data_IF_172866530327
#
_entry.id   IF_172866530327
#
_cell.length_a   1.000
_cell.length_b   1.000
_cell.length_c   1.000
_cell.angle_alpha   90.00
_cell.angle_beta   90.00
_cell.angle_gamma   90.00
#
_symmetry.space_group_name_H-M   'P 1'
#
loop_
_entity.id
_entity.type
_entity.pdbx_description
1 polymer ?
#
# COMPACT_ATOMS: atom_id res chain seq x y z
N UNK A 1 -13.30 4.08 20.73
CA UNK A 1 -13.67 5.21 19.58
C UNK A 1 -12.20 5.45 18.92
N UNK A 2 -12.26 5.87 17.43
CA UNK A 2 -11.30 5.66 17.05
C UNK A 2 -11.21 6.60 16.73
N UNK A 3 -9.34 7.49 16.48
CA UNK A 3 -8.72 8.76 17.22
C UNK A 3 -9.83 9.57 16.00
N UNK A 4 -9.42 8.99 14.53
CA UNK A 4 -9.77 10.19 13.38
C UNK A 4 -11.05 9.88 12.41
N UNK A 5 -12.22 8.52 13.05
CA UNK A 5 -13.19 8.77 12.51
C UNK A 5 -14.26 10.06 12.97
N UNK A 6 -14.94 10.45 11.70
CA UNK A 6 -15.79 11.82 12.51
C UNK A 6 -14.83 12.98 12.31
N UNK A 7 -13.78 13.09 11.90
CA UNK A 7 -12.44 14.16 11.84
C UNK A 7 -12.26 14.47 10.33
N UNK A 8 -11.91 15.50 10.21
CA UNK A 8 -11.76 16.48 8.97
C UNK A 8 -9.89 16.80 9.15
N UNK A 9 -9.08 15.27 8.06
CA UNK A 9 -7.74 16.10 7.95
C UNK A 9 -7.51 17.07 7.45
N UNK A 10 -7.04 17.79 7.57
CA UNK A 10 -6.26 19.50 6.34
C UNK A 10 -7.46 20.09 6.07
N UNK A 11 -8.46 20.11 6.84
CA UNK A 11 -10.29 20.67 6.60
C UNK A 11 -11.00 20.29 5.06
N UNK A 12 -9.95 18.86 4.67
CA UNK A 12 -10.31 18.48 3.26
C UNK A 12 -10.58 17.03 3.52
N UNK A 13 -10.14 16.45 3.92
CA UNK A 13 -10.45 15.15 3.97
C UNK A 13 -11.28 14.58 5.50
N UNK A 14 -13.16 14.19 5.51
CA UNK A 14 -13.72 13.85 5.97
C UNK A 14 -13.56 12.13 6.55
N UNK A 15 -13.19 12.22 7.51
CA UNK A 15 -12.59 10.41 7.86
C UNK A 15 -14.21 9.69 8.08
N UNK A 16 -14.30 8.73 7.60
CA UNK A 16 -15.59 8.11 7.62
C UNK A 16 -15.51 6.97 8.27
N UNK A 17 -15.19 5.98 8.16
CA UNK A 17 -14.60 4.62 9.15
C UNK A 17 -13.27 3.51 8.49
N UNK A 18 -13.01 3.03 9.60
CA UNK A 18 -11.88 2.01 9.04
C UNK A 18 -11.90 1.12 8.28
N UNK A 19 -11.44 0.61 7.16
CA UNK A 19 -11.33 -0.02 6.21
C UNK A 19 -10.07 -1.22 6.25
N UNK A 20 -9.47 -0.93 6.89
CA UNK A 20 -8.08 -2.16 7.16
C UNK A 20 -7.15 -1.59 8.39
N UNK A 21 -6.28 -2.58 8.82
CA UNK A 21 -5.62 -2.09 9.93
C UNK A 21 -4.29 -2.92 9.78
N UNK A 22 -3.25 -2.73 9.32
CA UNK A 22 -1.91 -3.08 9.08
C UNK A 22 -1.06 -2.77 10.66
N UNK A 23 0.23 -3.33 10.52
CA UNK A 23 1.72 -3.29 11.12
C UNK A 23 1.86 -1.86 11.19
N UNK A 24 1.64 -1.08 10.18
CA UNK A 24 2.55 0.54 10.52
C UNK A 24 1.71 1.27 10.26
N UNK A 25 0.26 1.56 9.56
CA UNK A 25 -0.50 2.35 9.32
C UNK A 25 -2.51 1.36 9.91
N UNK A 26 -3.02 2.71 9.54
CA UNK A 26 -4.25 2.39 9.86
C UNK A 26 -5.33 3.21 8.28
N UNK A 27 -5.72 1.98 7.33
CA UNK A 27 -6.93 2.80 6.41
C UNK A 27 -7.86 3.12 6.65
N UNK A 28 -8.24 3.91 6.22
CA UNK A 28 -9.89 4.91 6.53
C UNK A 28 -10.64 4.96 5.37
N UNK A 29 -11.52 4.71 5.09
CA UNK A 29 -12.47 5.44 3.83
C UNK A 29 -12.68 6.55 4.74
N UNK A 30 -12.85 7.25 3.49
CA UNK A 30 -12.73 9.56 3.45
C UNK A 30 -13.79 9.77 2.33
N UNK A 31 -14.12 10.99 2.48
CA UNK A 31 -14.93 11.95 1.36
C UNK A 31 -13.68 12.94 1.16
N UNK A 32 -13.22 13.28 0.27
CA UNK A 32 -12.48 14.94 -0.24
C UNK A 32 -13.49 15.36 -0.56
N UNK A 33 -13.73 16.30 0.18
CA UNK A 33 -14.43 17.81 0.09
C UNK A 33 -14.23 18.91 -1.06
N UNK A 34 -13.06 18.36 -1.45
CA UNK A 34 -12.52 19.60 -2.63
C UNK A 34 -12.63 18.95 -3.96
N UNK A 35 -12.77 17.57 -3.83
CA UNK A 35 -12.76 16.90 -5.77
C UNK A 35 -14.08 15.93 -5.44
N UNK A 36 -14.63 15.73 -4.73
CA UNK A 36 -16.35 15.18 -3.96
C UNK A 36 -15.89 13.85 -4.90
N UNK A 37 -14.91 13.33 -4.21
CA UNK A 37 -15.06 11.45 -4.15
C UNK A 37 -14.40 10.82 -2.78
N UNK A 38 -15.13 10.01 -3.15
CA UNK A 38 -14.08 8.55 -1.97
C UNK A 38 -12.96 8.95 -2.39
N UNK A 39 -12.17 8.25 -1.30
CA UNK A 39 -10.94 7.66 -0.85
C UNK A 39 -10.53 7.28 0.01
N UNK A 40 -9.25 6.57 -0.07
CA UNK A 40 -8.57 5.92 1.03
C UNK A 40 -7.80 6.78 1.48
N UNK A 41 -7.31 6.85 3.14
CA UNK A 41 -6.47 7.51 3.78
C UNK A 41 -5.69 6.58 4.72
N UNK A 42 -4.41 6.47 4.04
CA UNK A 42 -3.84 5.39 5.04
C UNK A 42 -3.06 6.39 5.82
N UNK A 43 -3.02 6.76 7.36
CA UNK A 43 -2.57 7.34 8.55
C UNK A 43 -1.25 6.23 8.92
N UNK A 44 -0.31 7.02 9.25
CA UNK A 44 0.89 6.40 9.68
C UNK A 44 1.03 6.36 11.28
N UNK A 45 1.35 5.10 11.54
CA UNK A 45 1.24 4.95 13.41
C UNK A 45 2.03 5.98 14.15
N UNK A 46 2.02 6.26 15.22
CA UNK A 46 2.75 7.68 15.49
C UNK A 46 3.88 7.32 15.95
N UNK A 47 4.02 5.82 16.36
CA UNK A 47 5.57 5.42 16.77
C UNK A 47 6.85 4.95 15.81
N UNK A 48 6.19 5.48 14.61
CA UNK A 48 7.35 5.42 13.21
C UNK A 48 7.53 6.79 13.03
N UNK A 49 6.82 7.55 13.69
CA UNK A 49 6.94 9.52 13.41
C UNK A 49 8.23 9.92 13.66
N UNK A 50 8.80 9.39 14.57
CA UNK A 50 10.40 9.89 15.42
C UNK A 50 11.61 9.77 14.26
N UNK A 51 11.59 8.84 12.94
CA UNK A 51 12.68 8.34 12.82
C UNK A 51 13.03 8.80 11.57
N UNK A 52 15.23 9.08 10.87
CA UNK A 52 15.26 9.62 10.19
C UNK A 52 14.64 8.76 9.04
N UNK A 53 14.52 7.91 8.72
CA UNK A 53 13.61 6.70 7.58
C UNK A 53 12.29 7.46 7.35
N UNK A 54 12.15 8.27 8.29
CA UNK A 54 10.69 8.71 7.71
C UNK A 54 10.69 9.84 6.59
N UNK A 55 11.50 10.92 6.97
CA UNK A 55 12.23 11.77 5.85
C UNK A 55 12.42 11.15 4.25
N UNK A 56 12.93 9.87 4.77
CA UNK A 56 13.28 9.29 3.21
C UNK A 56 11.42 8.63 2.63
N UNK A 57 10.94 7.89 3.76
CA UNK A 57 9.46 7.83 3.32
C UNK A 57 8.59 9.10 2.42
N UNK A 58 8.91 10.15 2.82
CA UNK A 58 7.78 11.79 2.52
C UNK A 58 8.96 11.90 0.89
N UNK A 59 10.26 11.23 0.53
CA UNK A 59 10.64 11.40 -0.54
C UNK A 59 9.87 10.48 -1.12
N UNK A 60 10.20 9.26 -1.27
CA UNK A 60 9.57 7.95 -2.05
C UNK A 60 8.16 8.10 -1.96
N UNK A 61 7.49 9.16 -1.23
CA UNK A 61 6.00 8.94 -1.27
C UNK A 61 5.60 10.18 -2.58
N UNK A 62 6.46 11.07 -2.38
CA UNK A 62 6.20 12.08 -4.16
C UNK A 62 6.92 11.43 -5.11
N UNK A 63 7.69 10.21 -4.90
CA UNK A 63 8.04 9.22 -6.69
C UNK A 63 7.01 8.37 -6.97
N UNK A 64 6.28 8.06 -5.66
CA UNK A 64 5.05 7.21 -5.86
C UNK A 64 4.00 8.07 -6.17
N UNK A 65 3.50 9.28 -6.25
CA UNK A 65 2.38 9.92 -6.56
C UNK A 65 2.64 10.21 -7.73
N UNK A 66 3.22 10.28 -8.53
CA UNK A 66 3.76 10.37 -10.36
C UNK A 66 3.27 9.14 -11.17
N UNK A 67 3.37 8.11 -10.41
CA UNK A 67 2.65 6.28 -11.06
C UNK A 67 1.03 7.32 -11.65
N UNK A 68 0.88 6.80 -12.81
CA UNK A 68 -0.52 6.99 -13.44
C UNK A 68 -0.55 5.40 -14.46
N UNK A 69 -1.27 4.13 -13.90
CA UNK A 69 -1.36 2.85 -14.67
C UNK A 69 -2.49 2.30 -14.00
N UNK A 70 -3.22 1.97 -15.19
CA UNK A 70 -4.41 1.52 -14.43
C UNK A 70 -4.42 -0.29 -13.52
N UNK A 71 -3.20 -0.53 -13.75
CA UNK A 71 -3.05 -1.45 -12.78
C UNK A 71 -2.38 -1.19 -10.94
N UNK A 72 -2.09 0.00 -11.36
CA UNK A 72 -0.83 0.57 -9.54
C UNK A 72 -2.58 1.62 -9.44
N UNK A 73 -2.63 1.60 -8.24
CA UNK A 73 -3.09 2.31 -7.04
C UNK A 73 -2.70 3.85 -7.10
N UNK A 74 -3.68 4.53 -7.54
CA UNK A 74 -3.14 6.32 -7.60
C UNK A 74 -3.55 6.79 -6.09
N UNK A 75 -2.33 7.19 -5.89
CA UNK A 75 -1.79 8.78 -5.13
C UNK A 75 -2.09 9.85 -5.48
N UNK A 76 -3.21 10.27 -4.42
CA UNK A 76 -3.63 11.64 -4.67
C UNK A 76 -2.82 12.42 -4.14
N UNK A 77 -2.47 12.62 -3.06
CA UNK A 77 -1.94 13.38 -1.98
C UNK A 77 -1.12 12.94 -0.84
N UNK A 78 -0.22 13.53 -0.27
CA UNK A 78 0.58 12.79 0.92
C UNK A 78 0.33 14.25 1.59
N UNK A 79 -0.13 14.17 2.94
CA UNK A 79 0.06 14.69 4.30
C UNK A 79 1.28 14.76 5.27
N UNK A 80 1.98 15.93 5.38
CA UNK A 80 2.78 15.80 6.69
C UNK A 80 2.80 16.64 7.49
N UNK A 81 2.08 16.38 8.38
CA UNK A 81 1.90 16.79 9.74
C UNK A 81 2.97 16.89 10.59
N UNK A 82 3.27 17.55 11.94
CA UNK A 82 3.98 17.51 13.09
C UNK A 82 3.27 16.27 14.01
N UNK A 83 1.96 15.90 13.75
CA UNK A 83 1.46 14.46 14.66
C UNK A 83 0.72 14.05 13.96
N UNK A 84 0.13 14.06 12.55
CA UNK A 84 -0.55 13.05 11.71
C UNK A 84 0.12 12.90 10.66
N UNK A 85 0.36 12.02 9.70
CA UNK A 85 1.16 11.83 8.51
C UNK A 85 0.01 10.48 7.48
N UNK A 86 -0.25 11.01 6.78
CA UNK A 86 -1.11 10.17 5.69
C UNK A 86 -0.71 10.46 4.40
N UNK A 87 -1.02 9.51 3.56
CA UNK A 87 -1.23 9.14 2.12
C UNK A 87 -2.76 9.16 1.68
N UNK A 88 -2.70 9.80 0.95
CA UNK A 88 -4.47 9.81 0.28
C UNK A 88 -4.31 9.14 -1.03
N UNK A 89 -5.08 8.00 -1.13
CA UNK A 89 -4.96 7.08 -2.37
C UNK A 89 -6.58 6.92 -2.88
N UNK A 90 -6.44 6.19 -4.74
CA UNK A 90 -7.42 6.07 -4.81
C UNK A 90 -8.34 4.57 -4.16
N UNK A 91 -10.02 5.04 -3.42
CA UNK A 91 -10.15 3.79 -3.09
C UNK A 91 -10.35 3.01 -4.05
N UNK A 92 -10.44 1.94 -3.47
CA UNK A 92 -10.66 0.56 -4.37
C UNK A 92 -12.06 -0.13 -3.63
N UNK A 93 -12.98 -0.41 -4.48
CA UNK A 93 -13.94 -1.44 -4.18
C UNK A 93 -13.90 -2.43 -4.30
N UNK A 94 -13.07 -3.78 -3.52
CA UNK A 94 -12.39 -4.97 -4.25
C UNK A 94 -12.31 -5.37 -3.06
N UNK A 95 -11.77 -6.63 -3.47
CA UNK A 95 -11.12 -7.46 -2.46
C UNK A 95 -9.50 -7.91 -2.88
N UNK A 96 -8.41 -8.17 -1.69
CA UNK A 96 -7.14 -8.37 -1.48
C UNK A 96 -7.39 -9.97 -2.53
N UNK A 97 -5.81 -10.09 -3.11
CA UNK A 97 -6.01 -11.41 -4.37
C UNK A 97 -5.79 -12.35 -3.17
N UNK A 98 -4.87 -12.23 -2.10
CA UNK A 98 -5.06 -13.28 -0.93
C UNK A 98 -6.30 -13.59 -0.33
N UNK A 99 -7.52 -12.45 -0.33
CA UNK A 99 -8.61 -13.07 0.03
C UNK A 99 -9.38 -14.16 -0.95
N UNK A 100 -9.32 -13.59 -2.41
CA UNK A 100 -9.63 -14.82 -3.13
C UNK A 100 -9.05 -15.87 -3.60
N UNK A 101 -7.68 -15.48 -3.32
CA UNK A 101 -7.37 -17.35 -3.56
C UNK A 101 -7.56 -18.25 -2.22
N UNK A 102 -8.05 -17.41 -0.95
CA UNK A 102 -8.19 -18.22 0.32
C UNK A 102 -9.58 -18.86 0.35
N UNK A 103 -10.88 -17.55 -0.57
CA UNK A 103 -11.71 -18.18 -0.72
C UNK A 103 -12.12 -19.32 -2.07
N UNK A 104 -11.25 -19.46 -2.90
CA UNK A 104 -11.67 -20.08 -4.32
C UNK A 104 -10.55 -21.37 -4.17
N UNK A 105 -9.31 -21.46 -3.33
CA UNK A 105 -9.05 -22.51 -3.20
C UNK A 105 -7.60 -22.37 -4.30
N UNK A 106 -7.33 -23.25 -5.73
CA UNK A 106 -6.64 -23.50 -6.24
C UNK A 106 -7.00 -22.39 -7.55
N UNK A 107 -6.00 -21.53 -8.27
CA UNK A 107 -6.40 -20.58 -9.11
C UNK A 107 -6.70 -21.51 -10.38
N UNK A 108 -7.55 -21.52 -11.57
CA UNK A 108 -7.28 -22.12 -12.94
C UNK A 108 -6.19 -21.15 -13.55
N UNK A 109 -5.12 -21.70 -14.05
CA UNK A 109 -3.94 -21.47 -14.52
C UNK A 109 -4.54 -20.30 -15.89
N UNK A 110 -5.56 -19.98 -16.46
CA UNK A 110 -6.12 -18.55 -17.56
C UNK A 110 -5.88 -17.53 -16.04
N UNK A 111 -6.38 -17.74 -14.72
CA UNK A 111 -6.83 -16.54 -14.57
C UNK A 111 -5.87 -16.41 -13.99
N UNK A 112 -4.56 -17.33 -12.75
CA UNK A 112 -3.79 -16.90 -12.64
C UNK A 112 -2.32 -16.08 -14.18
N UNK A 113 -2.69 -16.77 -15.32
CA UNK A 113 -1.43 -15.99 -16.17
C UNK A 113 -2.56 -14.46 -16.30
N UNK A 114 -3.48 -14.13 -16.52
CA UNK A 114 -4.75 -12.87 -16.56
C UNK A 114 -3.91 -12.08 -15.27
N UNK A 115 -3.97 -12.41 -14.34
CA UNK A 115 -3.87 -11.65 -13.04
C UNK A 115 -1.82 -11.37 -13.18
N UNK A 116 -1.24 -12.53 -13.47
CA UNK A 116 -0.02 -12.27 -13.26
C UNK A 116 0.73 -11.15 -14.54
N UNK A 117 -0.24 -10.97 -15.53
CA UNK A 117 0.19 -10.13 -16.90
C UNK A 117 -0.03 -8.94 -16.01
N UNK A 118 -1.47 -8.50 -15.76
CA UNK A 118 -1.42 -7.29 -15.23
C UNK A 118 -0.44 -6.93 -14.13
N UNK A 119 0.26 -7.69 -13.33
CA UNK A 119 0.92 -7.54 -12.09
C UNK A 119 2.18 -6.83 -12.61
N UNK A 120 2.63 -7.59 -13.60
CA UNK A 120 3.93 -7.22 -14.20
C UNK A 120 4.07 -6.23 -15.32
N UNK A 121 3.01 -6.11 -16.08
CA UNK A 121 2.37 -4.40 -16.87
C UNK A 121 2.95 -3.09 -15.60
N UNK A 122 2.63 -3.47 -13.92
CA UNK A 122 2.72 -2.30 -13.29
C UNK A 122 3.58 -2.25 -12.41
N UNK A 123 4.31 -3.24 -12.56
CA UNK A 123 5.96 -3.01 -12.06
C UNK A 123 6.75 -2.97 -13.42
N UNK A 124 6.44 -2.68 -14.42
CA UNK A 124 7.29 -2.51 -15.27
C UNK A 124 7.23 -0.88 -15.51
N UNK A 125 5.96 -0.44 -15.57
CA UNK A 125 5.72 1.02 -15.66
C UNK A 125 6.73 1.95 -14.27
N UNK A 126 6.58 0.51 -12.97
CA UNK A 126 7.49 1.23 -11.82
C UNK A 126 8.47 1.03 -12.19
N UNK A 127 9.21 0.46 -12.29
CA UNK A 127 10.48 0.10 -13.01
C UNK A 127 11.11 1.29 -14.36
N UNK A 128 10.49 1.41 -15.17
CA UNK A 128 10.78 2.45 -15.82
C UNK A 128 10.78 3.90 -15.71
N UNK A 129 10.79 4.16 -14.27
CA UNK A 129 10.40 4.94 -13.19
C UNK A 129 11.52 5.35 -12.50
N UNK A 130 12.19 4.08 -11.85
CA UNK A 130 13.55 3.77 -10.61
C UNK A 130 12.55 3.16 -9.76
N UNK A 131 11.36 2.76 -9.69
CA UNK A 131 10.53 2.61 -8.37
C UNK A 131 10.96 1.17 -8.35
N UNK A 132 11.40 0.40 -7.27
CA UNK A 132 11.12 -0.90 -7.29
C UNK A 132 10.24 -1.30 -5.70
N UNK A 133 8.91 -2.41 -5.97
CA UNK A 133 8.27 -2.10 -4.81
C UNK A 133 8.49 -2.79 -3.64
N UNK A 134 9.08 -4.15 -4.11
CA UNK A 134 9.89 -4.64 -2.61
C UNK A 134 9.05 -5.38 -1.50
N UNK A 135 7.96 -6.07 -2.12
CA UNK A 135 6.85 -6.15 -1.16
C UNK A 135 5.99 -7.25 -1.81
N UNK A 136 5.98 -7.43 -3.01
CA UNK A 136 5.06 -8.02 -3.48
C UNK A 136 4.17 -9.67 -3.36
N UNK A 137 3.32 -9.22 -2.82
CA UNK A 137 2.63 -10.44 -2.17
C UNK A 137 0.95 -10.56 -2.15
N UNK A 138 0.29 -11.39 -2.59
CA UNK A 138 -1.23 -11.39 -2.63
C UNK A 138 -2.16 -10.51 -1.90
N UNK A 139 -1.08 -10.26 -0.69
CA UNK A 139 -1.92 -8.95 0.18
C UNK A 139 -1.66 -7.55 -0.49
N UNK A 140 -1.13 -7.22 -1.39
CA UNK A 140 -0.82 -6.28 -1.76
C UNK A 140 -0.90 -5.64 -3.42
N UNK A 141 -2.36 -7.15 -3.70
CA UNK A 141 -2.70 -6.78 -4.63
C UNK A 141 -4.31 -6.93 -4.67
N UNK A 142 -4.83 -5.83 -5.25
CA UNK A 142 -6.61 -5.30 -4.73
C UNK A 142 -6.62 -6.07 -6.47
N UNK A 143 -8.19 -7.10 -5.84
CA UNK A 143 -9.19 -7.08 -7.37
C UNK A 143 -10.29 -6.71 -7.49
N UNK A 144 -10.52 -6.08 -8.88
CA UNK A 144 -11.59 -5.47 -8.27
C UNK A 144 -12.90 -6.49 -9.43
N UNK A 145 -14.35 -6.47 -9.28
CA UNK A 145 -15.44 -6.68 -9.26
C UNK A 145 -14.97 -7.30 -11.32
N UNK A 146 -14.87 -6.27 -12.21
CA UNK A 146 -14.29 -6.69 -13.54
C UNK A 146 -12.94 -7.84 -13.83
N UNK A 147 -11.98 -8.05 -12.73
CA UNK A 147 -10.87 -9.22 -12.62
C UNK A 147 -9.84 -7.90 -13.30
N UNK A 148 -10.24 -6.61 -13.00
CA UNK A 148 -9.13 -5.53 -12.90
C UNK A 148 -8.32 -6.24 -11.81
N UNK A 149 -7.15 -6.07 -12.10
CA UNK A 149 -5.90 -5.87 -10.48
C UNK A 149 -5.18 -4.63 -10.39
N UNK A 150 -5.45 -4.35 -9.07
CA UNK A 150 -4.23 -2.91 -8.98
C UNK A 150 -3.52 -3.35 -7.72
N UNK A 151 -1.94 -2.70 -8.14
CA UNK A 151 -0.79 -3.48 -7.24
C UNK A 151 -0.99 -1.97 -5.81
N UNK A 152 -0.79 -1.99 -4.93
CA UNK A 152 -1.35 -0.90 -3.48
C UNK A 152 0.19 -0.87 -2.50
N UNK A 153 0.49 -0.13 -2.05
CA UNK A 153 1.86 -0.03 -1.12
C UNK A 153 3.22 -0.37 -2.02
N UNK A 154 3.51 0.66 -2.72
CA UNK A 154 5.00 0.84 -2.97
C UNK A 154 5.60 1.41 -2.52
N UNK A 155 6.90 1.16 -2.04
CA UNK A 155 7.91 1.62 -1.31
C UNK A 155 7.66 1.53 0.14
N UNK A 156 6.49 1.70 0.61
CA UNK A 156 6.12 1.54 2.20
C UNK A 156 7.27 0.09 2.93
N UNK A 157 6.71 -0.84 2.15
CA UNK A 157 7.63 -2.26 2.72
C UNK A 157 9.63 -1.89 3.35
N UNK A 158 10.03 -0.59 2.82
CA UNK A 158 11.20 -0.42 3.05
C UNK A 158 11.53 0.05 4.86
N UNK A 159 10.51 0.61 4.97
CA UNK A 159 10.48 1.38 6.52
C UNK A 159 10.36 -0.01 7.42
N UNK A 160 9.61 -0.91 7.22
CA UNK A 160 9.18 -2.09 8.25
C UNK A 160 10.08 -2.84 8.20
N UNK A 161 11.39 -2.98 7.59
CA UNK A 161 13.03 -3.92 7.30
C UNK A 161 13.99 -3.49 8.29
N UNK A 162 14.00 -2.25 8.33
CA UNK A 162 14.92 -1.27 9.15
C UNK A 162 15.28 -1.31 10.35
N UNK A 163 14.27 -1.47 11.34
CA UNK A 163 14.05 -1.50 12.50
C UNK A 163 13.90 -2.69 12.88
N UNK A 164 13.16 -3.82 11.91
CA UNK A 164 13.42 -5.25 12.63
C UNK A 164 14.79 -5.96 12.91
N UNK A 165 15.77 -6.11 12.83
CA UNK A 165 16.90 -6.77 12.80
C UNK A 165 16.43 -7.35 14.18
N UNK A 166 15.64 -7.77 15.00
CA UNK A 166 15.17 -8.56 16.16
C UNK A 166 14.35 -9.55 15.66
N UNK A 167 14.87 -10.52 15.10
CA UNK A 167 14.49 -11.79 14.96
C UNK A 167 13.03 -12.54 16.15
N UNK A 168 11.68 -12.12 15.40
CA UNK A 168 10.62 -11.88 16.46
C UNK A 168 9.58 -12.12 15.00
N UNK A 169 8.90 -13.82 15.34
CA UNK A 169 7.94 -14.29 14.94
C UNK A 169 6.69 -13.53 14.07
N UNK A 170 6.60 -12.27 13.49
CA UNK A 170 5.84 -11.27 12.74
C UNK A 170 6.27 -11.35 11.01
N UNK A 171 7.49 -11.96 11.26
CA UNK A 171 7.90 -12.17 9.43
C UNK A 171 7.01 -12.98 8.64
N UNK A 172 6.79 -13.55 9.47
CA UNK A 172 6.66 -15.45 8.95
C UNK A 172 5.34 -15.47 7.02
N UNK A 173 4.65 -14.05 7.33
CA UNK A 173 3.88 -14.15 6.28
C UNK A 173 4.86 -13.73 4.88
N UNK A 174 5.77 -12.54 5.21
CA UNK A 174 6.07 -11.77 3.81
C UNK A 174 7.43 -12.90 3.34
N UNK A 175 8.20 -13.63 4.14
CA UNK A 175 9.82 -14.39 4.10
C UNK A 175 8.93 -15.26 2.72
N UNK A 176 7.28 -15.57 2.78
CA UNK A 176 7.50 -16.70 1.65
C UNK A 176 7.10 -15.91 -0.03
N UNK A 177 7.69 -14.71 0.04
CA UNK A 177 7.19 -13.99 -1.46
C UNK A 177 8.63 -13.11 -1.13
N UNK A 178 9.88 -13.06 -0.51
CA UNK A 178 11.12 -12.62 -0.66
C UNK A 178 12.25 -13.25 -1.57
N UNK A 179 12.64 -11.98 -2.69
CA UNK A 179 13.91 -12.73 -3.36
C UNK A 179 15.16 -13.00 -2.82
N UNK A 180 15.67 -13.90 -3.28
CA UNK A 180 17.56 -14.60 -3.04
C UNK A 180 17.77 -13.20 -2.32
N UNK A 181 18.46 -12.29 -3.29
CA UNK A 181 18.62 -11.23 -2.61
C UNK A 181 18.35 -10.53 -1.94
N UNK A 182 16.93 -10.17 -1.50
CA UNK A 182 16.19 -9.89 -0.55
C UNK A 182 16.66 -10.38 1.19
N UNK A 183 16.84 -11.68 0.63
CA UNK A 183 17.06 -12.66 1.58
C UNK A 183 18.06 -12.37 1.78
N UNK A 184 19.35 -12.21 1.54
CA UNK A 184 20.93 -11.96 1.94
C UNK A 184 20.77 -10.43 2.04
N UNK A 185 19.84 -9.49 2.12
CA UNK A 185 20.06 -8.27 2.39
C UNK A 185 20.32 -7.41 1.40
N UNK A 186 21.17 -7.74 0.53
CA UNK A 186 21.30 -7.27 -0.98
C UNK A 186 20.38 -5.88 -1.27
N UNK A 187 21.02 -4.93 -1.24
CA UNK A 187 20.22 -3.82 -1.84
C UNK A 187 19.71 -3.72 -3.12
N UNK A 188 18.77 -3.69 -3.56
CA UNK A 188 18.01 -4.10 -4.96
C UNK A 188 17.43 -2.66 -4.99
#
# INVERSE_FOLDING_TARGET
>A
MDKFVGKRLDGRYEIEEIVGVGGMSVVYKAHDEIDDRTVAVKILKEELLQNEEFRRFKNESKAIAVMDHPNIVKVYDVGFGDRVQYIVEEYIDGITLKEYIERQGVLPWKDALYFTTQILRALQHAHDKGIVHRDIKPQNIMLLQDGTIKVTDFGIARFARSEQRTVTDKAIGSVHYISPEQAKGEAT
#
